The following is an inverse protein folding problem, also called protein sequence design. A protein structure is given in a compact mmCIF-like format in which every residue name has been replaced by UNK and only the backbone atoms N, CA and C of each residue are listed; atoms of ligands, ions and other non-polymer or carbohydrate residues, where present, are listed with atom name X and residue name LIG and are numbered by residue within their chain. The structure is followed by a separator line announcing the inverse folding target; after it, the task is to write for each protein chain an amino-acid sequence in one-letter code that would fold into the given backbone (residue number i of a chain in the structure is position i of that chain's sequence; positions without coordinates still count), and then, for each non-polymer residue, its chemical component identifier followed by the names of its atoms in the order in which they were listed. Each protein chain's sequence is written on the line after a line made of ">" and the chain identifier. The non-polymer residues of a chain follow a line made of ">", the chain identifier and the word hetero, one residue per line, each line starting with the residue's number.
data_IF_648198244422
#
_entry.id   IF_648198244422
#
_cell.length_a   1.000
_cell.length_b   1.000
_cell.length_c   1.000
_cell.angle_alpha   90.00
_cell.angle_beta   90.00
_cell.angle_gamma   90.00
#
_symmetry.space_group_name_H-M   'P 1'
#
loop_
_entity.id
_entity.type
_entity.pdbx_description
1 polymer ?
#
# COMPACT_ATOMS: atom_id res chain seq x y z
N UNK A 1 57.54 6.75 -52.45
CA UNK A 1 55.97 5.91 -52.88
C UNK A 1 55.22 5.52 -51.26
N UNK A 2 54.72 6.57 -50.32
CA UNK A 2 54.62 6.01 -49.35
C UNK A 2 52.76 5.16 -49.51
N UNK A 3 53.03 4.62 -48.72
CA UNK A 3 51.33 4.39 -48.59
C UNK A 3 50.88 3.59 -47.00
N UNK A 4 50.60 4.56 -46.56
CA UNK A 4 49.75 5.37 -44.83
C UNK A 4 48.38 4.78 -44.96
N UNK A 5 48.66 3.25 -43.88
CA UNK A 5 47.34 2.56 -44.63
C UNK A 5 47.00 2.78 -43.05
N UNK A 6 46.09 3.37 -42.93
CA UNK A 6 44.85 4.06 -41.70
C UNK A 6 44.34 2.60 -41.44
N UNK A 7 45.04 2.43 -40.00
CA UNK A 7 44.15 1.29 -38.99
C UNK A 7 43.06 2.20 -38.54
N UNK A 8 41.59 1.90 -39.17
CA UNK A 8 40.15 2.47 -38.59
C UNK A 8 40.32 1.05 -37.07
N UNK A 9 40.60 1.59 -36.36
CA UNK A 9 40.20 0.73 -34.72
C UNK A 9 38.03 1.33 -34.69
N UNK A 10 37.71 0.41 -35.16
CA UNK A 10 36.27 0.62 -34.58
C UNK A 10 36.16 0.40 -32.75
N UNK A 11 36.14 1.40 -32.11
CA UNK A 11 35.60 1.00 -30.81
C UNK A 11 34.18 0.74 -30.75
N UNK A 12 33.61 -0.51 -30.48
CA UNK A 12 32.29 -0.63 -30.20
C UNK A 12 32.02 0.38 -29.03
N UNK A 13 30.86 1.23 -29.16
CA UNK A 13 30.69 2.07 -28.12
C UNK A 13 29.63 1.13 -27.36
N UNK A 14 29.77 0.74 -26.59
CA UNK A 14 28.96 -0.38 -25.78
C UNK A 14 28.11 1.12 -25.24
N UNK A 15 26.91 1.46 -25.58
CA UNK A 15 26.13 1.95 -24.29
C UNK A 15 25.05 0.70 -23.83
N UNK A 16 26.05 1.26 -22.49
CA UNK A 16 25.22 -0.13 -21.53
C UNK A 16 24.13 1.06 -21.28
N UNK A 17 22.75 0.41 -21.92
CA UNK A 17 21.16 0.55 -21.74
C UNK A 17 21.54 0.66 -19.76
N UNK A 18 21.78 1.43 -19.04
CA UNK A 18 21.51 1.63 -17.75
C UNK A 18 19.53 1.65 -18.35
N UNK A 19 18.80 0.34 -17.84
CA UNK A 19 17.61 0.24 -17.46
C UNK A 19 17.05 1.83 -16.43
N UNK A 20 15.76 1.50 -16.29
CA UNK A 20 15.25 2.45 -14.99
C UNK A 20 15.66 1.47 -14.02
N UNK A 21 16.29 2.61 -13.12
CA UNK A 21 16.80 2.15 -11.86
C UNK A 21 15.79 1.46 -10.97
N UNK A 22 15.97 0.87 -9.97
CA UNK A 22 15.08 0.12 -9.08
C UNK A 22 16.32 -0.13 -7.86
N UNK A 23 15.94 0.47 -6.70
CA UNK A 23 17.47 0.40 -6.08
C UNK A 23 17.63 -0.53 -4.72
N UNK A 24 16.34 -0.84 -3.97
CA UNK A 24 16.09 -2.13 -3.37
C UNK A 24 15.43 -3.08 -3.59
N UNK A 25 15.14 -3.50 -4.86
CA UNK A 25 14.69 -4.24 -5.33
C UNK A 25 13.59 -4.37 -5.58
N UNK A 26 12.47 -3.64 -4.56
CA UNK A 26 10.77 -3.60 -4.91
C UNK A 26 9.81 -4.31 -5.90
N UNK A 27 10.49 -3.65 -6.86
CA UNK A 27 9.74 -3.81 -8.23
C UNK A 27 8.96 -2.71 -8.33
N UNK A 28 8.89 -1.44 -8.16
CA UNK A 28 9.36 0.09 -8.16
C UNK A 28 10.24 0.95 -8.77
N UNK A 29 10.14 1.57 -9.17
CA UNK A 29 11.46 2.61 -9.88
C UNK A 29 11.77 4.07 -9.09
N UNK A 30 12.83 4.22 -8.96
CA UNK A 30 13.44 5.16 -8.19
C UNK A 30 12.86 6.51 -8.68
N UNK A 31 12.79 7.13 -9.98
CA UNK A 31 11.78 7.76 -10.41
C UNK A 31 10.64 7.72 -10.21
N UNK A 32 9.78 6.75 -9.76
CA UNK A 32 8.44 6.89 -9.77
C UNK A 32 7.87 6.75 -7.96
N UNK A 33 9.01 6.52 -7.29
CA UNK A 33 8.77 6.32 -5.67
C UNK A 33 9.11 7.97 -5.42
N UNK A 34 10.15 8.64 -5.78
CA UNK A 34 10.32 10.22 -5.88
C UNK A 34 9.43 10.79 -6.22
N UNK A 35 8.23 10.19 -7.26
CA UNK A 35 7.29 11.30 -7.39
C UNK A 35 5.68 10.77 -6.81
N UNK A 36 5.75 9.94 -5.78
CA UNK A 36 4.86 9.15 -5.26
C UNK A 36 5.27 9.87 -4.23
N UNK A 37 5.96 9.90 -3.43
CA UNK A 37 6.63 10.17 -2.25
C UNK A 37 7.41 9.30 -1.54
N UNK A 38 7.29 8.08 -1.56
CA UNK A 38 8.43 7.27 -1.31
C UNK A 38 9.74 6.63 -1.22
N UNK A 39 10.78 6.04 -0.54
CA UNK A 39 12.21 6.14 -0.69
C UNK A 39 12.67 4.97 -1.40
N UNK A 40 13.23 5.60 -1.98
CA UNK A 40 14.55 4.34 -3.43
C UNK A 40 15.56 3.71 -2.46
N UNK A 41 15.85 4.12 -0.82
CA UNK A 41 16.71 2.74 -0.71
C UNK A 41 15.99 1.91 0.16
N UNK A 42 14.53 1.87 0.46
CA UNK A 42 13.71 1.25 0.96
C UNK A 42 12.35 0.92 0.42
N UNK A 43 12.46 -0.42 0.64
CA UNK A 43 11.57 -1.41 -0.40
C UNK A 43 9.66 -1.58 0.33
N UNK A 44 9.72 -0.86 1.49
CA UNK A 44 9.03 -0.73 2.20
C UNK A 44 9.35 0.94 3.39
N UNK A 45 8.96 1.63 2.96
CA UNK A 45 8.52 3.13 3.08
C UNK A 45 8.34 3.09 4.48
N UNK A 46 7.06 3.35 5.06
CA UNK A 46 6.57 3.72 6.32
C UNK A 46 6.98 2.31 7.35
N UNK A 47 7.05 1.50 6.75
CA UNK A 47 7.94 0.48 8.03
C UNK A 47 6.54 -0.91 8.12
N UNK A 48 5.47 -0.55 7.57
CA UNK A 48 4.27 -1.42 8.03
C UNK A 48 4.49 -3.48 7.80
N UNK A 49 5.37 -3.48 6.65
CA UNK A 49 5.85 -4.45 6.32
C UNK A 49 5.22 -4.82 5.15
N UNK A 50 4.05 -3.89 4.40
CA UNK A 50 4.00 -4.46 2.87
C UNK A 50 5.52 -4.08 2.08
N UNK A 51 5.19 -3.63 0.53
CA UNK A 51 6.15 -2.98 -0.13
C UNK A 51 5.84 -1.92 -1.14
N UNK A 52 6.26 -1.26 -1.41
CA UNK A 52 5.63 0.04 -2.03
C UNK A 52 4.99 -0.23 -3.38
N UNK A 53 5.61 -1.03 -3.88
CA UNK A 53 5.20 -1.56 -5.03
C UNK A 53 3.64 -2.40 -4.96
N UNK A 54 3.38 -3.12 -3.89
CA UNK A 54 2.55 -3.95 -3.20
C UNK A 54 1.43 -2.95 -2.87
N UNK A 55 1.64 -2.00 -2.28
CA UNK A 55 0.31 -0.99 -1.68
C UNK A 55 -0.29 -0.17 -3.12
N UNK A 56 0.76 0.22 -3.80
CA UNK A 56 0.65 1.22 -4.88
C UNK A 56 -0.29 0.69 -6.27
N UNK A 57 0.12 -0.42 -6.56
CA UNK A 57 -0.73 -1.35 -7.26
C UNK A 57 -2.05 -1.88 -6.87
N UNK A 58 -2.62 -2.33 -5.65
CA UNK A 58 -3.75 -2.01 -5.09
C UNK A 58 -4.34 -1.10 -4.62
N UNK A 59 -3.92 -0.02 -4.42
CA UNK A 59 -4.49 1.33 -4.85
C UNK A 59 -4.13 1.70 -3.01
N UNK A 60 -3.26 1.52 -1.82
CA UNK A 60 -3.21 2.03 -1.32
C UNK A 60 -1.77 2.59 -0.83
N UNK A 61 -1.76 3.31 -0.10
CA UNK A 61 -0.45 4.85 0.49
C UNK A 61 0.45 4.28 0.87
N UNK A 62 1.50 3.76 0.12
CA UNK A 62 2.93 3.15 0.73
C UNK A 62 3.78 4.64 1.42
N UNK A 63 3.09 5.47 2.47
CA UNK A 63 3.87 6.44 3.10
C UNK A 63 2.81 6.85 4.22
N UNK A 64 1.61 5.74 4.71
CA UNK A 64 0.80 5.76 5.54
C UNK A 64 0.84 4.43 6.09
N UNK A 65 1.49 3.83 7.41
CA UNK A 65 1.09 2.71 8.06
C UNK A 65 -0.24 2.06 8.56
N UNK A 66 -1.44 3.28 8.50
CA UNK A 66 -2.98 2.67 8.52
C UNK A 66 -3.24 2.46 7.54
N UNK A 67 -2.59 2.11 5.91
CA UNK A 67 -3.77 2.27 5.35
C UNK A 67 -2.86 1.46 3.77
N UNK A 68 -3.03 -0.49 4.43
CA UNK A 68 -2.08 -1.58 4.18
C UNK A 68 -3.29 -2.30 3.21
N UNK A 69 -2.96 -3.32 2.55
CA UNK A 69 -3.99 -4.40 2.02
C UNK A 69 -4.12 -5.32 3.27
N UNK A 70 -5.34 -5.29 3.29
CA UNK A 70 -6.29 -5.99 4.19
C UNK A 70 -5.89 -7.43 4.12
N UNK A 71 -5.91 -8.38 5.25
CA UNK A 71 -5.71 -9.78 4.72
C UNK A 71 -7.44 -10.13 4.40
N UNK A 72 -8.15 -10.05 4.38
CA UNK A 72 -9.24 -9.67 4.01
C UNK A 72 -9.44 -9.94 2.42
N UNK A 73 -9.11 -9.12 1.86
CA UNK A 73 -8.30 -8.94 0.16
C UNK A 73 -9.72 -8.18 -0.40
N UNK A 74 -10.09 -7.51 0.46
CA UNK A 74 -11.40 -6.58 -0.01
C UNK A 74 -10.94 -5.37 -1.17
N UNK A 75 -11.81 -5.72 -2.25
CA UNK A 75 -11.64 -4.52 -3.50
C UNK A 75 -12.13 -3.15 -2.72
N UNK A 76 -11.17 -2.16 -3.13
CA UNK A 76 -10.98 -0.71 -3.28
C UNK A 76 -10.40 0.40 -3.90
N UNK A 77 -11.05 1.31 -4.17
CA UNK A 77 -10.57 2.04 -5.35
C UNK A 77 -9.32 3.30 -4.27
N UNK A 78 -8.54 3.87 -4.85
CA UNK A 78 -8.05 5.13 -3.70
C UNK A 78 -9.02 6.30 -3.78
N UNK A 79 -8.97 6.69 -2.18
CA UNK A 79 -10.46 7.62 -1.72
C UNK A 79 -9.14 9.41 -2.21
N UNK A 80 -10.56 9.97 -3.26
CA UNK A 80 -10.27 11.28 -3.58
C UNK A 80 -9.78 12.34 -2.33
N UNK A 81 -9.14 13.23 -2.43
CA UNK A 81 -8.51 14.31 -1.46
C UNK A 81 -9.79 15.07 -1.04
N UNK A 82 -11.08 14.94 -2.12
CA UNK A 82 -12.40 16.15 -2.25
C UNK A 82 -13.71 15.02 -2.21
N UNK A 83 -13.72 14.18 -1.02
CA UNK A 83 -14.78 12.97 -1.41
C UNK A 83 -16.08 14.37 -0.81
N UNK A 84 -16.68 14.26 -1.13
CA UNK A 84 -17.70 15.17 -0.22
C UNK A 84 -18.75 14.27 0.93
N UNK A 85 -17.65 14.47 2.05
CA UNK A 85 -18.59 14.18 3.24
C UNK A 85 -19.95 14.75 3.42
N UNK A 86 -21.05 14.37 3.16
CA UNK A 86 -21.86 15.77 3.46
C UNK A 86 -23.09 14.70 4.93
N UNK A 87 -23.03 13.52 5.06
CA UNK A 87 -23.64 12.65 6.37
C UNK A 87 -24.04 11.28 6.33
N UNK A 88 -25.04 11.31 6.60
CA UNK A 88 -25.90 9.49 6.82
C UNK A 88 -26.88 9.63 6.53
N UNK A 89 -28.09 10.46 5.71
CA UNK A 89 -29.26 10.29 5.40
C UNK A 89 -29.03 10.06 3.91
N UNK A 90 -30.60 9.64 3.12
CA UNK A 90 -30.66 8.62 1.89
C UNK A 90 -30.10 9.87 0.67
N UNK A 91 -29.31 9.68 -0.08
CA UNK A 91 -29.10 10.58 -1.59
C UNK A 91 -27.62 11.46 -0.57
N UNK A 92 -27.18 11.39 0.32
CA UNK A 92 -25.89 11.96 1.19
C UNK A 92 -24.50 10.88 0.54
N UNK A 93 -23.58 11.62 0.45
CA UNK A 93 -22.50 10.76 0.99
C UNK A 93 -22.09 10.55 1.89
N UNK A 94 -21.41 9.40 2.32
CA UNK A 94 -21.44 9.00 3.62
C UNK A 94 -19.88 9.78 4.49
N UNK A 95 -20.33 10.01 5.58
CA UNK A 95 -19.32 10.35 6.44
C UNK A 95 -18.40 8.61 7.11
N UNK A 96 -16.92 8.76 6.86
CA UNK A 96 -16.32 8.67 8.01
C UNK A 96 -16.64 8.32 9.33
N UNK A 97 -16.23 7.00 9.82
CA UNK A 97 -16.50 6.68 11.17
C UNK A 97 -15.30 6.80 11.75
N UNK A 98 -14.83 7.65 12.71
CA UNK A 98 -13.66 7.84 13.63
C UNK A 98 -13.81 6.39 14.60
N UNK A 99 -13.59 5.44 14.44
CA UNK A 99 -13.73 4.45 15.27
C UNK A 99 -12.10 3.29 15.37
N UNK A 100 -11.36 3.54 16.91
CA UNK A 100 -10.60 2.75 16.80
C UNK A 100 -10.69 1.16 17.22
N UNK A 101 -11.89 1.01 17.87
CA UNK A 101 -12.60 -0.27 17.69
C UNK A 101 -13.25 -1.25 16.90
N UNK A 102 -13.45 0.05 15.61
CA UNK A 102 -13.57 -0.98 14.43
C UNK A 102 -12.90 -2.20 13.86
N UNK A 103 -12.48 -3.09 14.69
CA UNK A 103 -11.56 -3.84 14.29
C UNK A 103 -12.53 -5.63 13.43
N UNK A 104 -12.46 -5.92 12.79
CA UNK A 104 -12.49 -7.11 11.64
C UNK A 104 -11.86 -8.63 12.07
N UNK A 105 -12.20 -9.79 11.61
CA UNK A 105 -11.85 -10.64 12.04
C UNK A 105 -10.09 -11.23 11.84
N UNK A 106 -9.48 -10.07 11.26
CA UNK A 106 -8.20 -10.44 10.92
C UNK A 106 -7.23 -9.17 12.17
N UNK A 107 -8.31 -8.59 13.12
CA UNK A 107 -7.33 -7.55 13.58
C UNK A 107 -7.46 -6.10 13.09
N UNK A 108 -7.72 -6.03 11.46
CA UNK A 108 -7.44 -4.55 11.22
C UNK A 108 -8.56 -3.98 11.09
N UNK A 109 -8.34 -2.22 11.30
CA UNK A 109 -9.39 -1.50 11.72
C UNK A 109 -9.84 -1.31 9.96
N UNK A 110 -11.34 -1.39 10.19
CA UNK A 110 -12.01 -0.82 8.94
C UNK A 110 -13.01 -0.22 8.96
N UNK A 111 -12.58 0.89 8.47
CA UNK A 111 -13.37 1.76 8.28
C UNK A 111 -14.32 2.36 6.87
N UNK A 112 -15.23 3.05 6.42
CA UNK A 112 -15.99 2.92 5.18
C UNK A 112 -15.59 4.00 3.93
N UNK A 113 -14.54 4.38 4.55
CA UNK A 113 -14.05 5.37 3.24
C UNK A 113 -12.71 4.16 2.54
N UNK A 114 -12.21 3.53 3.02
CA UNK A 114 -11.49 2.26 2.75
C UNK A 114 -12.47 1.33 1.55
N UNK A 115 -13.88 1.25 1.27
CA UNK A 115 -14.29 0.97 1.07
C UNK A 115 -14.98 1.75 -0.55
N UNK A 116 -14.67 2.56 -0.66
CA UNK A 116 -14.59 3.73 -2.01
C UNK A 116 -14.21 2.54 -3.12
N UNK A 117 -15.12 3.04 -4.33
CA UNK A 117 -15.19 2.24 -5.16
C UNK A 117 -15.81 0.90 -5.13
N UNK A 118 -16.16 0.02 -4.14
CA UNK A 118 -17.51 -1.02 -4.24
C UNK A 118 -18.31 -0.26 -3.41
N UNK A 119 -19.35 -1.51 -4.57
CA UNK A 119 -20.69 -1.50 -3.49
C UNK A 119 -20.75 -2.00 -2.07
N UNK A 120 -21.00 -1.13 -1.40
CA UNK A 120 -21.46 -2.02 0.04
C UNK A 120 -22.94 -2.16 0.46
N UNK A 121 -22.97 -3.32 1.38
CA UNK A 121 -23.90 -3.42 2.19
C UNK A 121 -23.42 -3.21 3.98
N UNK A 122 -24.08 -2.54 4.01
CA UNK A 122 -23.88 -2.57 5.49
C UNK A 122 -25.26 -3.48 6.32
N UNK A 123 -24.92 -4.65 7.01
CA UNK A 123 -25.61 -5.84 7.36
C UNK A 123 -25.96 -5.36 9.10
N UNK A 124 -26.69 -5.03 9.64
CA UNK A 124 -26.65 -4.68 11.10
C UNK A 124 -27.85 -5.43 11.65
N UNK A 125 -26.94 -6.53 12.66
CA UNK A 125 -27.53 -7.75 13.31
C UNK A 125 -27.01 -7.46 14.86
N UNK A 126 -27.37 -9.13 15.38
CA UNK A 126 -27.30 -9.19 16.23
C UNK A 126 -27.16 -10.70 16.77
N UNK A 127 -26.42 -11.59 17.53
CA UNK A 127 -26.76 -13.05 18.04
C UNK A 127 -27.83 -13.81 18.39
N UNK A 128 -28.77 -12.77 19.13
CA UNK A 128 -30.01 -13.19 20.09
C UNK A 128 -31.38 -13.03 18.58
N UNK A 129 -30.69 -12.58 17.50
CA UNK A 129 -31.80 -12.10 16.22
C UNK A 129 -32.30 -13.17 15.69
N UNK A 130 -33.33 -14.10 15.80
CA UNK A 130 -33.52 -15.26 14.65
C UNK A 130 -33.27 -14.56 13.32
N UNK A 131 -34.24 -13.89 12.88
CA UNK A 131 -34.46 -13.56 11.41
C UNK A 131 -32.61 -12.62 11.10
N UNK A 132 -32.03 -12.28 11.64
CA UNK A 132 -31.00 -11.99 10.97
C UNK A 132 -29.84 -13.25 10.83
N UNK A 133 -29.72 -14.08 11.65
CA UNK A 133 -29.67 -15.06 11.62
C UNK A 133 -30.35 -15.95 10.38
N UNK A 134 -31.06 -15.57 9.87
CA UNK A 134 -31.95 -16.43 9.23
C UNK A 134 -31.37 -16.00 7.75
N UNK A 135 -31.14 -14.94 7.46
CA UNK A 135 -30.61 -13.71 6.47
C UNK A 135 -29.13 -13.91 6.28
N UNK A 136 -28.24 -14.06 7.19
CA UNK A 136 -26.35 -14.28 7.29
C UNK A 136 -26.10 -15.25 6.06
N UNK A 137 -26.73 -16.23 5.78
CA UNK A 137 -26.45 -17.46 4.79
C UNK A 137 -27.11 -16.76 3.67
N UNK A 138 -27.84 -16.51 3.78
CA UNK A 138 -27.92 -15.25 2.19
C UNK A 138 -27.14 -14.46 1.62
N UNK A 139 -27.31 -13.27 2.55
CA UNK A 139 -26.20 -12.12 2.55
C UNK A 139 -24.61 -13.16 1.84
N UNK A 140 -24.36 -14.14 2.62
CA UNK A 140 -22.89 -14.79 2.31
C UNK A 140 -23.05 -15.50 0.74
N UNK A 141 -23.89 -15.84 0.67
CA UNK A 141 -24.16 -16.45 -0.62
C UNK A 141 -23.66 -15.61 -2.37
N UNK A 142 -24.94 -14.08 -1.83
CA UNK A 142 -24.73 -13.27 -2.56
C UNK A 142 -23.43 -12.57 -2.82
N UNK A 143 -22.76 -12.33 -1.25
CA UNK A 143 -21.22 -12.29 -1.35
C UNK A 143 -20.50 -12.60 -1.99
N UNK A 144 -20.22 -13.95 -2.25
CA UNK A 144 -19.39 -14.76 -2.80
C UNK A 144 -19.73 -14.35 -4.61
N UNK A 145 -20.69 -14.18 -5.13
CA UNK A 145 -21.22 -14.08 -6.44
C UNK A 145 -20.92 -12.79 -6.95
N UNK A 146 -21.02 -11.90 -5.95
CA UNK A 146 -20.22 -10.17 -6.33
C UNK A 146 -19.28 -9.74 -6.16
N UNK A 147 -18.42 -10.46 -5.29
CA UNK A 147 -17.44 -9.47 -4.62
C UNK A 147 -16.50 -9.26 -5.47
N UNK A 148 -16.05 -10.24 -6.65
CA UNK A 148 -14.93 -10.14 -7.72
C UNK A 148 -15.72 -9.07 -8.70
N UNK A 149 -16.94 -8.39 -8.54
CA UNK A 149 -17.19 -7.37 -9.02
C UNK A 149 -16.90 -5.74 -8.43
N UNK A 150 -16.30 -5.96 -7.04
CA UNK A 150 -16.41 -4.82 -6.18
C UNK A 150 -17.54 -4.62 -5.94
N UNK A 151 -18.34 -5.54 -4.87
CA UNK A 151 -18.72 -5.70 -3.67
C UNK A 151 -18.54 -5.78 -2.45
N UNK A 152 -18.75 -5.51 -1.17
CA UNK A 152 -18.11 -5.89 -0.06
C UNK A 152 -19.61 -6.07 1.20
N UNK A 153 -19.69 -6.64 1.91
CA UNK A 153 -20.67 -6.35 3.26
C UNK A 153 -19.79 -6.09 3.92
N UNK A 154 -20.56 -5.23 5.40
CA UNK A 154 -19.94 -4.64 6.39
C UNK A 154 -20.81 -4.94 7.50
N UNK A 155 -20.88 -6.10 8.48
CA UNK A 155 -21.70 -6.59 9.16
C UNK A 155 -21.21 -6.03 10.62
N UNK A 156 -22.17 -5.44 11.02
CA UNK A 156 -22.62 -4.35 12.01
C UNK A 156 -22.82 -5.34 13.48
N UNK A 157 -22.30 -6.06 14.14
CA UNK A 157 -22.72 -6.85 15.15
C UNK A 157 -22.84 -5.96 16.71
N UNK A 158 -24.31 -5.86 16.81
CA UNK A 158 -24.31 -5.52 18.21
C UNK A 158 -24.40 -6.04 19.59
N UNK A 159 -25.26 -6.55 19.93
CA UNK A 159 -25.23 -7.81 20.85
C UNK A 159 -24.60 -9.49 21.13
N UNK A 160 -24.44 -9.62 21.84
CA UNK A 160 -23.89 -11.70 21.82
C UNK A 160 -25.78 -12.07 21.94
N UNK A 161 -25.52 -12.92 22.23
CA UNK A 161 -26.70 -13.75 22.57
C UNK A 161 -28.04 -13.52 23.46
N UNK A 162 -27.95 -12.32 24.00
CA UNK A 162 -28.57 -11.33 24.97
C UNK A 162 -28.41 -10.19 25.00
N UNK A 163 -29.38 -9.14 25.04
CA UNK A 163 -29.68 -7.75 24.46
C UNK A 163 -28.39 -7.09 25.67
N UNK A 164 -27.61 -7.31 26.24
CA UNK A 164 -26.72 -7.13 27.51
C UNK A 164 -25.39 -7.56 27.20
N UNK A 165 -24.93 -8.65 26.92
CA UNK A 165 -23.92 -9.46 26.43
C UNK A 165 -23.27 -8.67 25.18
N UNK A 166 -21.88 -8.53 25.34
CA UNK A 166 -21.12 -8.09 24.44
C UNK A 166 -21.12 -9.31 22.98
N UNK A 167 -20.98 -8.45 22.12
CA UNK A 167 -21.23 -9.68 20.54
C UNK A 167 -20.02 -10.43 20.45
N UNK A 168 -19.65 -11.33 20.07
CA UNK A 168 -18.76 -12.54 19.74
C UNK A 168 -18.46 -12.62 18.44
N UNK A 169 -17.80 -11.84 17.37
CA UNK A 169 -17.99 -11.63 15.90
C UNK A 169 -17.22 -13.04 15.84
N UNK A 170 -16.53 -14.05 16.25
CA UNK A 170 -15.50 -15.31 16.28
C UNK A 170 -16.55 -16.50 16.01
N UNK A 171 -17.73 -16.13 16.41
CA UNK A 171 -18.77 -17.02 16.96
C UNK A 171 -20.34 -16.70 15.99
N UNK A 172 -20.45 -15.96 15.57
CA UNK A 172 -21.04 -15.78 14.49
C UNK A 172 -20.90 -15.56 13.45
N UNK A 173 -19.23 -15.47 13.11
CA UNK A 173 -18.45 -16.24 11.85
C UNK A 173 -18.75 -17.78 11.69
N UNK A 174 -18.22 -17.99 12.59
CA UNK A 174 -18.43 -19.92 12.69
C UNK A 174 -19.69 -20.47 12.74
N UNK A 175 -20.89 -19.67 13.20
CA UNK A 175 -21.95 -20.34 13.49
C UNK A 175 -22.36 -19.91 11.89
N UNK A 176 -22.38 -19.48 10.99
CA UNK A 176 -22.94 -19.00 9.50
C UNK A 176 -21.89 -18.80 8.80
N UNK A 177 -21.22 -19.15 8.80
CA UNK A 177 -19.87 -19.59 7.20
C UNK A 177 -19.10 -18.18 6.99
N UNK A 178 -19.64 -16.98 7.41
CA UNK A 178 -19.07 -15.71 6.82
C UNK A 178 -17.67 -15.75 6.66
N UNK A 179 -17.88 -14.89 5.53
CA UNK A 179 -16.55 -14.67 5.14
C UNK A 179 -15.90 -12.89 4.97
N UNK A 180 -16.83 -12.55 4.81
CA UNK A 180 -17.02 -10.68 4.65
C UNK A 180 -17.02 -9.99 6.62
N UNK A 181 -16.49 -8.75 6.39
CA UNK A 181 -16.03 -7.82 7.76
C UNK A 181 -16.93 -8.03 8.88
N UNK A 182 -16.78 -8.55 9.84
CA UNK A 182 -18.00 -8.46 11.28
C UNK A 182 -17.05 -7.46 12.11
N UNK A 183 -17.86 -6.74 11.90
CA UNK A 183 -17.32 -5.58 13.44
C UNK A 183 -18.04 -5.56 14.79
N UNK A 184 -17.75 -5.55 15.68
CA UNK A 184 -18.58 -5.37 16.92
C UNK A 184 -18.20 -4.14 17.22
N UNK A 185 -20.41 -3.83 17.22
CA UNK A 185 -20.62 -2.58 17.56
C UNK A 185 -21.76 -2.25 18.48
N UNK A 186 -20.98 -2.45 19.60
CA UNK A 186 -21.72 -2.86 20.85
C UNK A 186 -22.39 -1.42 21.57
N UNK A 187 -22.08 -0.52 21.54
CA UNK A 187 -22.57 0.52 22.00
C UNK A 187 -23.34 1.46 20.85
N UNK A 188 -23.61 1.00 19.55
CA UNK A 188 -24.50 1.30 18.61
C UNK A 188 -23.70 2.89 17.99
N UNK A 189 -22.69 2.55 17.79
CA UNK A 189 -22.17 4.38 17.99
C UNK A 189 -21.88 4.49 16.38
N UNK A 190 -21.72 3.17 15.83
CA UNK A 190 -21.42 2.91 13.99
C UNK A 190 -22.76 2.93 13.16
N UNK A 191 -23.54 1.82 13.66
CA UNK A 191 -25.00 1.28 12.95
C UNK A 191 -26.09 2.32 13.42
N UNK A 192 -26.07 3.34 14.44
CA UNK A 192 -27.07 4.32 14.28
C UNK A 192 -27.25 5.50 13.36
N UNK A 193 -25.81 5.54 12.37
CA UNK A 193 -25.63 6.20 11.24
C UNK A 193 -26.37 5.63 9.80
N UNK A 194 -26.51 4.52 9.99
CA UNK A 194 -26.88 3.33 8.65
C UNK A 194 -28.63 3.23 8.86
N UNK A 195 -28.92 2.95 9.96
CA UNK A 195 -30.20 2.41 10.38
C UNK A 195 -31.54 4.28 9.78
N UNK A 196 -32.89 3.42 9.51
CA UNK A 196 -33.57 4.77 9.48
C UNK A 196 -34.18 5.07 11.28
N UNK A 197 -33.69 6.06 11.49
CA UNK A 197 -34.25 6.86 12.89
C UNK A 197 -35.35 7.84 12.83
N UNK A 198 -35.93 8.12 11.57
CA UNK A 198 -36.87 8.75 10.88
C UNK A 198 -38.11 8.06 11.87
N UNK A 199 -38.45 6.88 11.76
CA UNK A 199 -39.44 6.02 12.20
C UNK A 199 -39.39 5.47 13.79
N UNK A 200 -38.52 5.99 14.39
CA UNK A 200 -38.48 6.24 15.76
C UNK A 200 -38.22 4.87 16.60
N UNK A 201 -37.68 3.54 15.76
CA UNK A 201 -37.71 2.24 16.32
C UNK A 201 -36.63 1.94 15.73
N UNK A 202 -35.30 2.02 16.68
CA UNK A 202 -34.19 0.64 15.60
C UNK A 202 -34.24 -0.91 16.06
N UNK A 203 -34.52 -1.25 15.09
CA UNK A 203 -34.97 -2.34 14.72
C UNK A 203 -34.24 -3.04 13.28
N UNK A 204 -34.02 -4.35 13.60
CA UNK A 204 -32.77 -5.75 12.91
C UNK A 204 -33.71 -6.50 12.85
N UNK A 205 -33.21 -7.29 11.45
CA UNK A 205 -32.05 -7.17 10.78
C UNK A 205 -32.35 -5.85 10.08
N UNK A 206 -31.69 -4.78 9.65
CA UNK A 206 -31.57 -3.53 9.04
C UNK A 206 -30.44 -3.80 8.24
N UNK A 207 -30.19 -2.96 7.03
CA UNK A 207 -29.75 -3.19 6.13
C UNK A 207 -29.02 -1.36 5.51
N UNK A 208 -28.37 -0.97 5.00
CA UNK A 208 -27.74 0.37 4.09
C UNK A 208 -27.00 -0.26 2.75
N UNK A 209 -27.54 0.18 1.91
CA UNK A 209 -27.09 0.35 0.23
C UNK A 209 -26.54 1.71 -0.32
N UNK A 210 -24.71 1.18 -0.29
CA UNK A 210 -24.44 2.22 -0.59
C UNK A 210 -23.20 2.55 -1.88
N UNK A 211 -23.26 3.25 -2.68
CA UNK A 211 -22.69 3.53 -4.29
C UNK A 211 -21.31 3.15 -3.98
N UNK A 212 -20.70 2.91 -5.47
CA UNK A 212 -19.21 3.54 -5.51
C UNK A 212 -19.14 4.66 -5.45
N UNK A 213 -19.39 5.49 -4.56
CA UNK A 213 -18.78 6.63 -4.40
C UNK A 213 -19.27 7.09 -2.69
N UNK A 214 -19.83 5.95 -2.18
CA UNK A 214 -20.11 6.13 -1.15
C UNK A 214 -21.16 6.73 -0.60
N UNK A 215 -22.61 7.23 -1.74
CA UNK A 215 -23.78 7.52 -1.80
C UNK A 215 -24.79 6.73 -0.91
N UNK A 216 -25.05 6.76 0.25
CA UNK A 216 -26.52 5.92 0.80
C UNK A 216 -27.37 6.35 -0.12
N UNK A 217 -27.90 5.05 -0.95
CA UNK A 217 -28.92 4.97 -2.19
C UNK A 217 -30.37 4.63 -1.21
N UNK A 218 -29.93 3.82 0.14
CA UNK A 218 -31.22 2.83 0.51
C UNK A 218 -31.18 2.48 1.81
N UNK A 219 -31.95 2.69 2.94
CA UNK A 219 -31.93 2.00 4.00
C UNK A 219 -33.52 0.84 4.43
N UNK A 220 -33.40 -0.57 4.31
CA UNK A 220 -34.15 -1.99 4.46
C UNK A 220 -34.50 -1.72 5.68
N UNK A 221 -35.37 -2.49 6.48
CA UNK A 221 -35.56 -2.80 7.23
C UNK A 221 -36.39 -3.83 7.05
N UNK A 222 -35.96 -5.23 6.62
CA UNK A 222 -36.30 -6.51 6.03
C UNK A 222 -35.44 -7.43 6.61
N UNK A 223 -35.97 -8.91 6.38
CA UNK A 223 -34.70 -9.86 6.31
C UNK A 223 -34.47 -10.82 5.12
N UNK A 224 -34.50 -9.81 4.17
CA UNK A 224 -34.13 -10.31 3.09
C UNK A 224 -34.19 -9.19 2.09
N UNK A 225 -33.32 -9.33 1.12
CA UNK A 225 -32.56 -8.08 0.58
C UNK A 225 -33.24 -7.59 -0.64
N UNK A 226 -33.08 -6.74 -1.30
CA UNK A 226 -33.71 -6.31 -2.91
C UNK A 226 -32.23 -6.37 -3.74
N UNK A 227 -32.08 -7.42 -4.27
CA UNK A 227 -30.55 -7.43 -4.70
C UNK A 227 -30.66 -6.97 -6.01
N UNK A 228 -31.68 -6.55 -6.95
CA UNK A 228 -31.66 -5.86 -8.03
C UNK A 228 -31.00 -4.47 -8.14
N UNK A 229 -31.01 -3.94 -6.75
CA UNK A 229 -30.36 -2.29 -6.87
C UNK A 229 -28.82 -2.72 -6.26
N UNK A 230 -28.54 -4.13 -5.52
CA UNK A 230 -26.90 -3.88 -5.99
C UNK A 230 -26.61 -4.41 -7.03
N UNK A 231 -27.20 -5.48 -8.16
CA UNK A 231 -26.49 -5.31 -9.41
C UNK A 231 -26.83 -4.01 -10.25
N UNK A 232 -28.06 -3.23 -10.00
CA UNK A 232 -28.38 -1.80 -10.76
C UNK A 232 -26.85 -1.54 -10.64
N UNK A 233 -26.72 -1.06 -9.31
CA UNK A 233 -25.32 -0.65 -8.80
C UNK A 233 -23.84 -1.11 -9.57
N UNK A 234 -23.71 -2.05 -9.33
CA UNK A 234 -22.57 -2.86 -9.66
C UNK A 234 -22.17 -2.96 -11.24
N UNK A 235 -23.56 -2.72 -11.68
CA UNK A 235 -23.53 -2.56 -13.41
C UNK A 235 -22.94 -1.16 -13.92
N UNK A 236 -22.97 -0.03 -12.59
CA UNK A 236 -22.47 1.57 -13.14
C UNK A 236 -21.37 1.15 -13.40
N UNK A 237 -20.60 2.60 -14.52
CA UNK A 237 -18.99 2.35 -14.45
C UNK A 237 -18.43 3.49 -13.46
N UNK A 238 -17.37 2.30 -11.95
CA UNK A 238 -16.74 2.58 -11.22
C UNK A 238 -16.46 4.51 -11.50
N UNK A 239 -16.47 5.62 -9.96
CA UNK A 239 -15.48 6.65 -10.03
C UNK A 239 -14.39 6.65 -10.42
N UNK A 240 -14.02 7.71 -11.66
CA UNK A 240 -12.65 7.91 -12.03
C UNK A 240 -11.98 8.67 -10.95
N UNK A 241 -10.56 7.93 -10.39
CA UNK A 241 -10.11 8.47 -9.58
C UNK A 241 -8.25 8.62 -10.28
N UNK A 242 -7.78 10.00 -9.94
CA UNK A 242 -6.32 10.59 -10.31
C UNK A 242 -5.21 9.18 -9.55
N UNK A 243 -5.05 8.33 -10.45
CA UNK A 243 -3.91 7.42 -10.07
C UNK A 243 -3.10 7.04 -10.54
N UNK A 244 -2.34 7.78 -11.18
CA UNK A 244 -0.92 7.19 -12.27
C UNK A 244 -0.39 6.29 -12.05
N UNK A 245 -0.65 5.38 -12.47
CA UNK A 245 0.21 3.70 -12.41
C UNK A 245 1.64 3.92 -12.97
N UNK A 246 2.31 3.03 -12.76
CA UNK A 246 4.45 3.46 -13.12
C UNK A 246 4.18 2.48 -14.89
N UNK A 247 5.15 2.80 -15.47
CA UNK A 247 5.37 2.48 -16.66
C UNK A 247 5.47 0.80 -16.74
N UNK A 248 5.79 0.05 -16.03
CA UNK A 248 6.34 -1.37 -15.28
C UNK A 248 5.03 -1.94 -14.81
N UNK A 249 3.33 -1.19 -14.76
CA UNK A 249 2.54 -2.08 -13.71
C UNK A 249 2.19 -3.18 -14.27
N UNK A 250 1.96 -3.63 -15.22
CA UNK A 250 1.64 -4.28 -15.99
C UNK A 250 2.66 -5.79 -15.47
N UNK A 251 3.61 -5.65 -15.50
CA UNK A 251 4.97 -6.01 -15.43
C UNK A 251 4.93 -6.76 -13.57
N UNK A 252 4.44 -5.90 -12.74
CA UNK A 252 4.31 -6.09 -11.84
C UNK A 252 3.72 -6.68 -11.08
N UNK A 253 2.06 -6.13 -11.69
CA UNK A 253 1.15 -7.46 -11.82
C UNK A 253 1.30 -8.45 -11.68
N UNK A 254 2.08 -8.79 -12.75
CA UNK A 254 2.05 -10.32 -13.36
C UNK A 254 3.19 -10.88 -12.53
N UNK A 255 3.78 -10.32 -12.39
CA UNK A 255 5.09 -10.90 -10.28
C UNK A 255 4.38 -11.28 -9.33
N UNK A 256 4.08 -10.76 -9.07
CA UNK A 256 3.04 -10.44 -7.49
C UNK A 256 1.83 -11.66 -7.75
N UNK A 257 1.26 -11.74 -9.23
CA UNK A 257 0.49 -12.32 -8.49
C UNK A 257 -1.06 -11.82 -8.63
N UNK A 258 -0.96 -10.98 -9.10
CA UNK A 258 -2.60 -10.10 -8.47
C UNK A 258 -3.29 -10.38 -10.47
N UNK A 259 -4.19 -11.04 -10.19
CA UNK A 259 -5.49 -10.93 -11.54
C UNK A 259 -5.64 -9.68 -10.87
N UNK A 260 -5.68 -8.92 -12.46
CA UNK A 260 -6.29 -7.66 -12.50
C UNK A 260 -8.11 -7.94 -12.01
N UNK A 261 -8.43 -7.14 -11.02
CA UNK A 261 -9.72 -7.16 -10.90
C UNK A 261 -10.36 -6.73 -12.02
N UNK A 262 -11.42 -7.32 -12.37
CA UNK A 262 -12.31 -7.41 -13.85
C UNK A 262 -13.38 -5.69 -13.26
N UNK A 263 -12.73 -4.98 -12.18
CA UNK A 263 -12.84 -3.16 -12.88
C UNK A 263 -11.46 -3.04 -13.55
N UNK A 264 -11.84 -3.40 -14.77
CA UNK A 264 -11.38 -2.35 -16.44
C UNK A 264 -11.21 -1.53 -16.05
N UNK A 265 -12.00 -0.90 -15.31
CA UNK A 265 -12.45 0.55 -15.76
C UNK A 265 -11.92 1.73 -14.77
N UNK A 266 -10.75 1.95 -14.09
CA UNK A 266 -10.28 2.76 -13.57
C UNK A 266 -9.30 3.22 -14.42
N UNK A 267 -9.55 4.56 -14.85
CA UNK A 267 -9.09 5.46 -16.37
C UNK A 267 -7.91 6.03 -15.23
N UNK A 268 -6.87 5.74 -15.53
CA UNK A 268 -5.54 6.18 -14.47
C UNK A 268 -5.49 7.15 -15.35
N UNK A 269 -4.98 8.65 -14.50
CA UNK A 269 -4.28 10.07 -14.73
C UNK A 269 -3.55 9.34 -16.18
N UNK A 270 -3.26 10.95 -17.09
CA UNK A 270 -2.65 10.86 -17.87
C UNK A 270 -1.30 11.57 -17.55
N UNK A 271 -0.35 10.13 -16.69
CA UNK A 271 1.19 10.54 -16.31
C UNK A 271 1.95 10.80 -15.34
N UNK A 272 2.89 10.12 -15.38
CA UNK A 272 3.66 10.40 -13.55
C UNK A 272 3.51 11.98 -13.41
N UNK A 273 3.01 12.49 -11.73
CA UNK A 273 3.35 13.92 -11.43
C UNK A 273 4.56 14.09 -11.46
N UNK A 274 4.50 15.62 -12.01
CA UNK A 274 5.31 16.17 -12.36
C UNK A 274 5.97 16.78 -10.58
N UNK A 275 7.26 15.46 -10.75
CA UNK A 275 7.82 15.55 -9.54
C UNK A 275 7.77 17.02 -8.81
N UNK A 276 7.56 16.99 -7.07
CA UNK A 276 7.09 18.16 -6.29
C UNK A 276 8.46 19.55 -6.53
N UNK A 277 8.41 20.29 -7.47
CA UNK A 277 9.49 21.18 -7.61
C UNK A 277 10.66 20.39 -7.36
N UNK A 278 11.46 20.46 -8.44
CA UNK A 278 13.24 19.86 -8.34
C UNK A 278 13.83 21.83 -8.30
N UNK A 279 14.00 21.78 -6.90
CA UNK A 279 14.70 22.65 -6.58
C UNK A 279 16.35 23.23 -6.89
N UNK A 280 15.91 24.00 -8.40
CA UNK A 280 16.80 24.29 -8.98
C UNK A 280 18.47 24.32 -8.32
N UNK A 281 19.34 23.46 -8.34
CA UNK A 281 20.39 23.74 -7.93
C UNK A 281 21.63 24.46 -8.18
N UNK A 282 20.93 26.03 -7.79
CA UNK A 282 21.81 27.23 -8.35
C UNK A 282 23.31 27.02 -7.38
N UNK A 283 24.26 27.16 -8.03
CA UNK A 283 25.73 27.39 -7.27
C UNK A 283 25.53 28.73 -6.88
N UNK A 284 26.09 28.93 -5.91
CA UNK A 284 26.49 30.36 -5.20
C UNK A 284 27.48 30.03 -4.13
N UNK A 285 28.73 30.51 -3.89
CA UNK A 285 29.47 30.16 -2.72
C UNK A 285 29.26 31.39 -1.96
N UNK A 286 29.03 31.42 -0.69
CA UNK A 286 29.24 32.66 0.47
C UNK A 286 29.35 32.50 1.67
N UNK A 287 30.34 32.92 2.19
CA UNK A 287 31.34 32.61 3.37
C UNK A 287 30.72 33.55 4.76
N UNK A 288 30.51 33.23 5.69
CA UNK A 288 29.43 34.01 7.15
C UNK A 288 30.08 33.11 8.06
N UNK A 289 30.60 33.36 9.21
CA UNK A 289 30.59 32.23 10.78
C UNK A 289 30.46 33.03 11.83
N UNK A 290 30.36 32.07 12.92
CA UNK A 290 30.07 31.81 14.09
C UNK A 290 28.72 32.64 14.85
N UNK A 291 28.46 32.08 15.76
CA UNK A 291 28.25 31.85 17.58
C UNK A 291 26.43 31.74 17.86
N UNK A 292 26.62 30.66 18.25
CA UNK A 292 28.08 29.95 19.82
C UNK A 292 26.76 29.47 20.63
N UNK A 293 26.77 28.31 22.00
CA UNK A 293 26.81 28.07 23.25
C UNK A 293 25.14 27.64 23.39
N UNK A 294 24.99 26.30 23.81
CA UNK A 294 25.25 25.65 24.72
C UNK A 294 24.77 24.51 25.25
N UNK A 295 25.11 23.40 25.44
CA UNK A 295 25.34 22.54 26.63
C UNK A 295 24.01 22.25 27.38
N UNK A 296 23.76 20.99 27.99
CA UNK A 296 24.54 19.52 27.87
C UNK A 296 23.45 18.21 28.72
N UNK A 297 23.98 17.53 28.36
CA UNK A 297 23.83 15.84 29.40
C UNK A 297 22.24 15.39 29.92
N UNK A 298 22.28 13.91 30.09
CA UNK A 298 23.00 12.86 30.06
C UNK A 298 22.17 11.91 30.10
N UNK A 299 22.89 10.68 30.15
CA UNK A 299 22.61 9.56 30.07
C UNK A 299 22.16 8.62 30.85
N UNK A 300 21.89 7.01 30.43
CA UNK A 300 21.18 6.09 31.56
C UNK A 300 20.83 4.77 30.64
N UNK A 301 21.75 3.92 31.15
CA UNK A 301 21.16 2.57 30.37
C UNK A 301 21.46 1.46 31.39
N UNK A 302 20.89 0.31 30.46
CA UNK A 302 20.62 -1.32 30.97
C UNK A 302 19.61 -1.79 32.05
N UNK A 303 18.67 -2.92 31.90
CA UNK A 303 17.62 -3.17 32.50
C UNK A 303 17.18 -4.35 32.62
N UNK A 304 16.95 -5.16 31.51
CA UNK A 304 16.54 -6.33 30.78
C UNK A 304 15.53 -7.42 31.89
N UNK A 305 14.11 -7.46 31.15
CA UNK A 305 14.23 -8.79 31.58
C UNK A 305 12.46 -9.15 30.65
N UNK A 306 12.42 -10.43 29.82
CA UNK A 306 11.53 -10.64 29.20
C UNK A 306 10.54 -10.92 29.20
N UNK A 307 9.38 -10.69 28.68
CA UNK A 307 7.95 -11.70 28.01
C UNK A 307 8.25 -11.67 26.36
N UNK A 308 7.54 -12.79 26.20
CA UNK A 308 7.14 -12.95 24.89
C UNK A 308 6.10 -12.60 24.67
N UNK A 309 5.89 -11.25 23.36
CA UNK A 309 4.99 -11.11 22.98
C UNK A 309 5.37 -11.68 21.51
N UNK A 310 4.53 -12.29 21.23
CA UNK A 310 4.20 -12.91 19.74
C UNK A 310 3.56 -11.67 18.88
N UNK A 311 4.53 -10.85 17.75
CA UNK A 311 3.68 -9.52 17.27
C UNK A 311 2.82 -10.12 16.24
N UNK A 312 1.33 -9.73 16.57
CA UNK A 312 0.60 -9.65 15.29
C UNK A 312 1.52 -9.41 13.56
N UNK A 313 0.87 -9.67 12.63
CA UNK A 313 1.19 -8.93 11.16
C UNK A 313 2.18 -9.55 10.35
N UNK A 314 2.75 -10.10 10.93
CA UNK A 314 3.83 -11.32 9.94
C UNK A 314 3.48 -11.78 8.72
N UNK A 315 2.47 -11.37 7.35
CA UNK A 315 2.57 -11.68 6.46
C UNK A 315 4.38 -11.64 5.92
N UNK A 316 5.04 -13.00 5.96
CA UNK A 316 6.17 -13.59 5.03
C UNK A 316 5.89 -13.11 3.54
N UNK A 317 5.85 -11.67 3.06
CA UNK A 317 5.66 -12.03 2.02
C UNK A 317 6.80 -12.79 0.70
N UNK A 318 6.95 -12.85 -0.44
CA UNK A 318 7.86 -13.91 -1.35
C UNK A 318 9.29 -13.45 -1.14
N UNK A 319 9.95 -14.82 -1.04
CA UNK A 319 10.92 -15.12 -0.75
C UNK A 319 11.99 -13.83 -1.77
N UNK A 320 11.89 -12.99 -1.46
CA UNK A 320 12.83 -12.24 -2.97
C UNK A 320 14.58 -12.32 -2.49
N UNK A 321 15.24 -12.89 -3.08
CA UNK A 321 16.71 -13.42 -3.46
C UNK A 321 17.17 -12.22 -3.41
N UNK A 322 17.98 -11.08 -2.75
CA UNK A 322 18.23 -10.10 -2.92
C UNK A 322 19.21 -10.02 -4.28
N UNK A 323 19.00 -9.50 -5.74
CA UNK A 323 19.23 -9.87 -6.61
C UNK A 323 19.78 -8.64 -7.80
N UNK A 324 19.50 -7.38 -7.07
CA UNK A 324 19.56 -5.93 -7.52
C UNK A 324 20.92 -5.99 -8.60
N UNK A 325 21.06 -5.41 -9.27
CA UNK A 325 22.01 -5.61 -10.21
C UNK A 325 23.16 -4.56 -10.21
N UNK A 326 23.63 -3.87 -8.96
CA UNK A 326 24.48 -2.66 -8.47
C UNK A 326 25.25 -2.18 -9.29
N UNK A 327 25.21 -1.29 -10.26
CA UNK A 327 26.23 -1.29 -11.19
C UNK A 327 27.46 -0.74 -10.93
N UNK A 328 28.34 -2.04 -10.72
CA UNK A 328 29.30 -2.07 -9.78
C UNK A 328 30.65 -0.96 -10.81
N UNK A 329 30.24 0.43 -10.10
CA UNK A 329 31.88 1.30 -10.78
C UNK A 329 32.86 0.68 -10.17
N UNK A 330 33.56 0.10 -11.32
CA UNK A 330 35.27 -0.44 -11.01
C UNK A 330 35.77 0.81 -10.77
N UNK A 331 36.07 1.42 -9.74
CA UNK A 331 37.00 2.70 -8.74
C UNK A 331 38.23 2.02 -8.56
N UNK A 332 38.92 1.75 -9.56
CA UNK A 332 40.70 0.96 -9.66
C UNK A 332 41.14 2.35 -9.48
N UNK A 333 41.46 2.28 -7.70
CA UNK A 333 42.64 2.50 -7.45
C UNK A 333 44.01 2.33 -7.68
N UNK A 334 44.95 3.52 -8.11
CA UNK A 334 46.22 2.78 -8.85
C UNK A 334 47.09 2.79 -7.65
N UNK A 335 47.61 1.77 -8.11
CA UNK A 335 48.67 1.34 -6.91
C UNK A 335 50.12 1.77 -7.79
N UNK A 336 51.20 2.36 -7.15
CA UNK A 336 52.38 2.75 -7.93
C UNK A 336 53.12 1.32 -7.79
N UNK A 337 53.97 1.10 -9.14
CA UNK A 337 54.84 -0.24 -8.86
C UNK A 337 56.40 0.25 -8.89
N UNK A 338 57.04 0.17 -8.63
CA UNK A 338 58.56 1.15 -8.74
C UNK A 338 59.24 -0.63 -9.63
N UNK A 339 59.85 0.41 -11.15
CA UNK A 339 60.56 -0.19 -11.82
C UNK A 339 61.58 0.67 -12.62
N UNK A 340 62.23 1.44 -12.44
CA UNK A 340 63.78 2.07 -13.44
C UNK A 340 64.63 1.30 -13.13
N UNK A 341 64.72 1.25 -14.59
CA UNK A 341 66.06 0.01 -15.06
C UNK A 341 67.26 0.84 -15.50
N UNK A 342 68.19 1.49 -14.82
CA UNK A 342 69.13 2.13 -15.28
C UNK A 342 70.52 1.08 -15.88
N UNK A 343 70.48 2.25 -17.03
CA UNK A 343 71.37 1.24 -18.21
C UNK A 343 72.81 2.03 -18.13
N UNK A 344 73.30 1.96 -17.26
CA UNK A 344 74.86 2.83 -17.59
C UNK A 344 76.07 2.14 -17.12
N UNK A 345 76.94 1.27 -18.20
CA UNK A 345 78.21 0.94 -18.24
C UNK A 345 78.99 1.24 -19.00
N UNK A 346 79.74 2.52 -18.39
CA UNK A 346 81.16 2.72 -19.09
C UNK A 346 82.02 2.39 -17.98
N UNK A 347 83.10 1.31 -17.90
CA UNK A 347 84.05 1.42 -18.44
C UNK A 347 85.64 2.40 -18.30
N UNK A 348 86.70 1.57 -18.45
CA UNK A 348 87.63 2.00 -18.34
C UNK A 348 88.22 2.08 -16.61
N UNK A 349 89.70 2.17 -16.41
CA UNK A 349 90.80 0.84 -16.68
C UNK A 349 91.87 0.85 -15.25
N UNK A 350 92.70 0.22 -15.27
CA UNK A 350 93.83 -0.30 -16.08
C UNK A 350 94.50 -1.48 -15.35
N UNK A 351 95.48 -2.07 -15.42
CA UNK A 351 96.22 -3.32 -15.15
C UNK A 351 97.00 -3.87 -14.30
N UNK A 352 97.26 -5.58 -14.02
CA UNK A 352 97.93 -5.89 -12.76
C UNK A 352 98.90 -6.95 -13.46
N UNK A 353 100.13 -6.41 -13.34
CA UNK A 353 100.99 -7.12 -13.23
C UNK A 353 102.36 -6.13 -12.89
N UNK A 354 102.97 -6.86 -11.77
CA UNK A 354 104.79 -6.60 -11.92
C UNK A 354 105.37 -7.23 -11.99
N UNK A 355 106.69 -7.01 -13.20
CA UNK A 355 108.26 -7.01 -12.82
C UNK A 355 108.73 -6.35 -13.32
#
# INVERSE_FOLDING_TARGET
>A
MQRLSILLLSLPLLATACGPTDTDGDLLLDEFELAIGTNPELADSDGDGFTDSTEYLQYFDPTDEEDFPYSGGYPRLPLPDDIDDEGFDEGEVSRDWDSEDAEDQHGEIVNIHKFFGSVVVVDIGSEWCQPCRDAGPEVEAEYQDFKDRGFVVLNLLLDGLTQQSAPEPDRWIEDLELTFPVIADQDQSMASNYIDSSNGSFSIPNFSLLGRDLEIHAKYVTSSLDWSMVEDLLDEDPPTVDWPLPANAEEIREQLGYTKLDIDYIVPGEGIPEAAGSANIGSSTGSGAATGSDSSTSNGDSGNSAVNEVAPGQYAGPPFGGGGAGCSVLTGKPKPSITWTLLAVLGLLFPRRRR
#
